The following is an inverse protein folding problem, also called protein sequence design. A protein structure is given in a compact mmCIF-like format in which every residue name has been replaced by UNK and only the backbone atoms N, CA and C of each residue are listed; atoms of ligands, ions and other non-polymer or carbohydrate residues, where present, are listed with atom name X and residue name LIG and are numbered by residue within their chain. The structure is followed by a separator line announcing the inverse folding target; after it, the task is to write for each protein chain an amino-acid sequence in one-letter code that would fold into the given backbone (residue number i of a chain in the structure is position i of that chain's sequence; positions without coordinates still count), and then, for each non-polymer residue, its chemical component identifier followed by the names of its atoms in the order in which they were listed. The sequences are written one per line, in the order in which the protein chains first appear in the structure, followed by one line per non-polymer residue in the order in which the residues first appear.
data_IF_847248430598
#
_entry.id   IF_847248430598
#
_cell.length_a   1.000
_cell.length_b   1.000
_cell.length_c   1.000
_cell.angle_alpha   90.00
_cell.angle_beta   90.00
_cell.angle_gamma   90.00
#
_symmetry.space_group_name_H-M   'P 1'
#
loop_
_entity.id
_entity.type
_entity.pdbx_description
1 polymer ?
#
# COMPACT_ATOMS: atom_id res chain seq x y z
N UNK A 1 2.73 13.34 -9.84
CA UNK A 1 4.17 13.21 -10.61
C UNK A 1 5.10 12.23 -9.96
N UNK A 2 4.66 11.31 -9.07
CA UNK A 2 4.93 10.46 -8.12
C UNK A 2 6.36 9.68 -8.49
N UNK A 3 7.46 9.36 -8.41
CA UNK A 3 7.84 8.56 -8.81
C UNK A 3 8.80 8.53 -9.95
N UNK A 4 9.36 9.77 -10.57
CA UNK A 4 10.39 9.93 -11.19
C UNK A 4 11.89 9.75 -10.61
N UNK A 5 13.03 9.07 -11.13
CA UNK A 5 14.30 8.76 -10.76
C UNK A 5 15.51 9.61 -11.42
N UNK A 6 14.83 10.24 -12.77
CA UNK A 6 15.68 11.02 -13.16
C UNK A 6 14.72 12.43 -13.71
N UNK A 7 15.65 13.24 -13.89
CA UNK A 7 15.03 14.71 -14.93
C UNK A 7 14.30 14.45 -16.27
N UNK A 8 15.11 13.04 -17.17
CA UNK A 8 14.11 12.84 -17.75
C UNK A 8 13.26 11.92 -17.83
N UNK A 9 13.15 10.91 -17.09
CA UNK A 9 11.69 10.35 -16.71
C UNK A 9 10.90 11.31 -16.35
N UNK A 10 11.06 12.40 -15.42
CA UNK A 10 10.15 13.12 -15.00
C UNK A 10 9.51 14.54 -16.48
N UNK A 11 10.45 14.59 -17.04
CA UNK A 11 9.92 15.24 -18.28
C UNK A 11 9.12 14.30 -19.36
N UNK A 12 9.57 13.05 -19.23
CA UNK A 12 8.52 11.79 -20.72
C UNK A 12 7.28 11.69 -19.43
N UNK A 13 7.08 11.71 -18.16
CA UNK A 13 5.62 11.31 -17.79
C UNK A 13 4.58 12.72 -17.68
N UNK A 14 5.54 13.77 -17.75
CA UNK A 14 4.91 15.23 -17.62
C UNK A 14 4.11 15.35 -19.48
N UNK A 15 5.11 14.78 -20.60
CA UNK A 15 4.30 14.30 -21.73
C UNK A 15 3.70 13.71 -21.84
N UNK A 16 3.59 12.68 -20.97
CA UNK A 16 2.55 11.64 -21.40
C UNK A 16 1.67 11.87 -20.22
N UNK A 17 0.98 12.86 -19.51
CA UNK A 17 0.27 13.10 -18.97
C UNK A 17 -0.35 14.49 -19.50
N UNK A 18 -0.16 14.63 -21.11
CA UNK A 18 -0.85 15.54 -21.90
C UNK A 18 -0.04 16.90 -21.99
N UNK A 19 0.65 17.28 -20.90
CA UNK A 19 1.18 18.20 -20.57
C UNK A 19 2.16 19.10 -21.43
N UNK A 20 2.14 20.32 -22.25
CA UNK A 20 3.30 20.61 -22.92
C UNK A 20 4.41 21.30 -22.28
N UNK A 21 5.49 20.88 -22.87
CA UNK A 21 7.03 21.48 -22.05
C UNK A 21 7.88 22.34 -22.91
N UNK A 22 7.72 23.13 -22.06
CA UNK A 22 9.14 23.58 -23.02
C UNK A 22 10.52 24.09 -21.94
N UNK A 23 11.66 23.54 -22.23
CA UNK A 23 12.60 23.53 -21.77
C UNK A 23 13.74 24.61 -22.45
N UNK A 24 14.23 25.45 -21.21
CA UNK A 24 15.19 26.56 -21.45
C UNK A 24 16.63 25.64 -21.54
N UNK A 25 17.22 25.55 -22.31
CA UNK A 25 18.72 24.64 -22.50
C UNK A 25 20.17 25.17 -22.63
N UNK A 26 20.69 25.22 -21.33
CA UNK A 26 22.55 25.65 -21.57
C UNK A 26 23.01 25.89 -22.83
N UNK A 27 23.95 26.28 -23.38
CA UNK A 27 24.65 26.11 -24.65
C UNK A 27 25.31 24.44 -24.69
N UNK A 28 25.80 24.09 -23.50
CA UNK A 28 25.70 22.46 -23.54
C UNK A 28 24.85 21.53 -23.78
N UNK A 29 23.65 21.66 -23.62
CA UNK A 29 22.70 21.42 -24.06
C UNK A 29 21.64 20.61 -22.52
N UNK A 30 22.16 21.39 -21.09
CA UNK A 30 21.69 20.86 -20.09
C UNK A 30 20.40 22.18 -19.85
N UNK A 31 19.20 21.21 -19.22
CA UNK A 31 18.27 22.52 -19.12
C UNK A 31 18.47 23.42 -17.89
N UNK A 32 18.21 24.63 -18.05
CA UNK A 32 18.31 25.57 -16.91
C UNK A 32 16.93 26.13 -16.17
N UNK A 33 16.07 25.55 -17.31
CA UNK A 33 14.72 25.51 -16.60
C UNK A 33 13.88 25.27 -17.50
N UNK A 34 12.69 25.11 -16.85
CA UNK A 34 11.18 24.83 -18.08
C UNK A 34 10.17 25.09 -17.77
N UNK A 35 9.34 25.25 -18.88
CA UNK A 35 7.49 25.95 -18.93
C UNK A 35 7.03 24.59 -18.88
N UNK A 36 6.07 24.66 -18.51
CA UNK A 36 4.42 23.61 -18.69
C UNK A 36 3.31 24.62 -18.78
N UNK A 37 2.45 23.65 -20.07
CA UNK A 37 1.06 24.24 -20.60
C UNK A 37 0.42 23.38 -20.32
N UNK A 38 -1.18 23.58 -19.99
CA UNK A 38 -2.26 22.64 -20.29
C UNK A 38 -2.78 22.81 -22.09
N UNK A 39 -2.63 21.83 -22.58
CA UNK A 39 -3.61 22.15 -24.29
C UNK A 39 -4.84 22.66 -24.53
N UNK A 40 -5.32 22.81 -23.21
CA UNK A 40 -6.98 23.15 -23.40
C UNK A 40 -6.53 24.72 -22.35
N UNK A 41 -5.62 25.26 -21.65
CA UNK A 41 -5.11 25.97 -21.33
C UNK A 41 -5.02 27.51 -21.87
N UNK A 42 -5.67 28.02 -22.22
CA UNK A 42 -5.05 29.50 -23.65
C UNK A 42 -5.64 30.61 -23.54
N UNK A 43 -4.88 31.63 -23.87
CA UNK A 43 -5.41 32.90 -24.19
C UNK A 43 -6.43 33.13 -25.14
N UNK A 44 -6.77 34.52 -24.92
CA UNK A 44 -7.22 35.04 -26.19
C UNK A 44 -6.74 34.95 -27.89
N UNK A 45 -6.26 34.90 -28.16
CA UNK A 45 -5.30 34.60 -29.11
C UNK A 45 -5.28 32.90 -28.87
N UNK A 46 -6.04 32.40 -28.53
CA UNK A 46 -5.84 30.51 -28.44
C UNK A 46 -4.66 30.03 -28.76
N UNK A 47 -3.80 30.29 -28.11
CA UNK A 47 -2.22 29.71 -27.87
C UNK A 47 -2.21 29.07 -26.25
N UNK A 48 -1.33 28.05 -25.95
CA UNK A 48 -1.52 27.51 -25.00
C UNK A 48 -0.49 28.61 -23.71
N UNK A 49 -1.04 28.75 -22.35
CA UNK A 49 -0.42 29.34 -21.47
C UNK A 49 0.85 29.02 -20.45
N UNK A 50 2.02 29.09 -20.98
CA UNK A 50 3.26 28.51 -20.43
C UNK A 50 3.55 29.53 -19.04
N UNK A 51 3.58 28.54 -18.18
CA UNK A 51 3.83 28.88 -16.10
C UNK A 51 5.18 27.92 -16.56
N UNK A 52 6.18 29.02 -15.50
CA UNK A 52 7.24 28.07 -14.93
C UNK A 52 6.90 27.67 -13.60
N UNK A 53 7.99 26.09 -13.77
CA UNK A 53 7.62 25.63 -12.14
C UNK A 53 7.53 26.36 -11.26
N UNK A 54 8.91 27.38 -10.78
CA UNK A 54 8.68 27.62 -10.03
C UNK A 54 7.77 29.25 -9.65
N UNK A 55 6.56 29.47 -10.71
CA UNK A 55 5.87 30.07 -10.98
C UNK A 55 4.41 29.31 -10.57
N UNK A 56 4.23 27.89 -10.65
CA UNK A 56 3.32 27.42 -9.73
C UNK A 56 3.76 26.53 -8.43
N UNK A 57 4.79 26.39 -8.47
CA UNK A 57 5.00 25.52 -6.72
C UNK A 57 6.89 26.26 -6.94
N UNK A 58 7.17 26.90 -5.52
CA UNK A 58 8.85 26.45 -5.12
C UNK A 58 9.18 25.24 -5.49
N UNK A 59 8.95 24.31 -4.97
CA UNK A 59 9.08 22.83 -5.12
C UNK A 59 9.62 22.21 -6.69
N UNK A 60 8.90 22.98 -7.25
CA UNK A 60 8.72 22.77 -9.04
C UNK A 60 9.69 23.25 -9.28
N UNK A 61 10.90 24.05 -8.99
CA UNK A 61 11.91 24.59 -9.51
C UNK A 61 12.88 23.59 -9.84
N UNK A 62 13.56 23.70 -11.27
CA UNK A 62 14.26 22.87 -11.53
C UNK A 62 15.97 22.50 -10.46
N UNK A 63 16.35 23.36 -9.68
CA UNK A 63 17.01 22.80 -8.62
C UNK A 63 16.74 22.02 -7.57
N UNK A 64 15.72 22.06 -7.06
CA UNK A 64 15.11 21.36 -6.24
C UNK A 64 14.49 19.98 -7.05
N UNK A 65 14.06 20.06 -7.78
CA UNK A 65 13.68 18.36 -8.48
C UNK A 65 14.78 17.90 -9.04
N UNK A 66 16.27 18.51 -8.77
CA UNK A 66 17.35 17.57 -8.89
C UNK A 66 17.71 17.29 -7.70
N UNK A 67 18.07 18.56 -6.55
CA UNK A 67 17.82 17.65 -5.21
C UNK A 67 16.96 16.71 -5.07
N UNK A 68 15.47 16.52 -5.54
CA UNK A 68 15.17 15.18 -5.07
C UNK A 68 15.18 13.92 -5.59
N UNK A 69 16.04 13.99 -6.65
CA UNK A 69 16.74 12.84 -7.98
C UNK A 69 17.55 12.42 -7.06
N UNK A 70 19.29 13.64 -6.63
CA UNK A 70 20.27 13.69 -6.18
C UNK A 70 20.11 12.95 -4.86
N UNK A 71 19.48 12.70 -3.92
CA UNK A 71 19.28 11.77 -2.93
C UNK A 71 19.01 10.83 -2.78
N UNK A 72 18.87 9.80 -4.21
CA UNK A 72 18.94 8.76 -4.64
C UNK A 72 19.89 8.12 -4.86
N UNK A 73 21.30 9.16 -5.29
CA UNK A 73 22.30 8.60 -6.01
C UNK A 73 23.42 8.59 -5.31
N UNK A 74 23.85 8.95 -3.76
CA UNK A 74 24.69 8.63 -3.21
C UNK A 74 25.34 8.00 -1.90
N UNK A 75 25.99 7.27 -2.10
CA UNK A 75 26.69 5.74 -0.85
C UNK A 75 26.05 4.80 -0.62
N UNK A 76 26.31 3.44 -1.37
CA UNK A 76 26.36 2.43 -0.67
C UNK A 76 27.11 2.40 0.64
N UNK A 77 26.72 2.69 1.36
CA UNK A 77 27.45 1.76 3.12
C UNK A 77 28.23 0.85 2.81
N UNK A 78 29.57 0.79 2.69
CA UNK A 78 30.71 -0.39 2.32
C UNK A 78 30.43 -1.05 3.66
N UNK A 79 29.88 -1.16 4.64
CA UNK A 79 29.67 -2.58 6.06
C UNK A 79 28.19 -3.28 5.52
N UNK A 80 27.05 -3.07 4.81
CA UNK A 80 26.60 -4.09 4.45
C UNK A 80 26.96 -5.20 3.53
N UNK A 81 27.88 -5.91 3.43
CA UNK A 81 28.04 -6.72 2.73
C UNK A 81 28.10 -8.24 3.09
N UNK A 82 27.02 -8.27 4.45
CA UNK A 82 27.00 -9.63 4.44
C UNK A 82 25.42 -9.81 3.84
N UNK A 83 23.98 -9.30 3.13
CA UNK A 83 23.14 -9.69 3.20
C UNK A 83 22.34 -9.23 1.53
N UNK A 84 23.81 -9.58 0.72
CA UNK A 84 23.67 -9.17 -0.93
C UNK A 84 23.44 -10.40 -1.43
N UNK A 85 22.14 -11.48 -1.34
CA UNK A 85 21.54 -12.66 -1.70
C UNK A 85 20.56 -12.28 -2.41
N UNK A 86 19.92 -11.37 -2.12
CA UNK A 86 18.25 -11.16 -2.60
C UNK A 86 18.11 -9.96 -3.30
N UNK A 87 19.07 -9.57 -3.95
CA UNK A 87 18.95 -8.51 -5.38
C UNK A 87 18.22 -9.25 -5.86
N UNK A 88 16.71 -9.98 -6.00
CA UNK A 88 16.02 -10.61 -7.24
C UNK A 88 15.66 -9.15 -7.72
N UNK A 89 15.32 -9.03 -8.63
CA UNK A 89 15.53 -8.17 -10.05
C UNK A 89 13.90 -7.68 -9.69
N UNK A 90 13.88 -5.75 -10.08
CA UNK A 90 13.25 -4.98 -9.80
C UNK A 90 11.89 -4.89 -10.93
N UNK A 91 12.02 -6.10 -11.64
CA UNK A 91 10.63 -6.56 -12.62
C UNK A 91 10.02 -7.51 -12.58
N UNK A 92 10.18 -8.31 -11.11
CA UNK A 92 9.35 -9.58 -10.65
C UNK A 92 8.19 -9.15 -9.91
N UNK A 93 7.79 -8.27 -9.62
CA UNK A 93 6.90 -7.86 -8.48
C UNK A 93 5.32 -7.12 -8.96
N UNK A 94 4.77 -7.78 -9.13
CA UNK A 94 3.30 -7.07 -10.10
C UNK A 94 3.10 -5.88 -9.37
N UNK A 95 1.58 -5.77 -9.80
CA UNK A 95 0.84 -4.28 -9.06
C UNK A 95 0.34 -5.21 -7.28
N UNK A 96 0.13 -6.19 -7.25
CA UNK A 96 -0.35 -6.72 -5.89
C UNK A 96 0.69 -6.31 -4.81
N UNK A 97 2.08 -6.49 -5.23
CA UNK A 97 3.38 -6.55 -4.46
C UNK A 97 3.49 -5.01 -4.12
N UNK A 98 3.67 -4.84 -5.49
CA UNK A 98 3.93 -2.93 -5.45
C UNK A 98 2.83 -2.08 -4.04
N UNK A 99 1.58 -2.82 -4.23
CA UNK A 99 0.77 -2.33 -3.09
C UNK A 99 0.74 -2.74 -1.76
N UNK A 100 1.34 -3.64 -1.68
CA UNK A 100 1.10 -4.99 0.19
C UNK A 100 2.71 -3.83 0.53
N UNK A 101 3.85 -3.65 -0.43
CA UNK A 101 4.57 -2.58 0.06
C UNK A 101 4.34 -1.07 0.45
N UNK A 102 3.93 -1.08 -0.50
CA UNK A 102 2.79 0.79 -0.38
C UNK A 102 2.02 1.03 1.42
N UNK A 103 1.04 -0.26 1.28
CA UNK A 103 0.84 -0.18 2.74
C UNK A 103 1.59 -0.60 3.64
N UNK A 104 2.30 -1.60 3.68
CA UNK A 104 3.58 -1.46 4.68
C UNK A 104 4.04 -0.05 4.95
N UNK A 105 4.70 0.55 4.10
CA UNK A 105 5.64 1.89 4.00
C UNK A 105 4.47 2.61 5.05
N UNK A 106 3.35 2.84 4.24
CA UNK A 106 2.51 4.12 4.47
C UNK A 106 1.87 3.21 6.58
N UNK A 107 1.85 2.40 6.73
CA UNK A 107 1.93 2.02 8.36
C UNK A 107 2.83 2.18 8.96
N UNK A 108 4.40 1.98 8.37
CA UNK A 108 5.31 2.36 9.42
C UNK A 108 5.41 4.30 9.19
N UNK A 109 5.32 5.05 8.35
CA UNK A 109 4.65 5.93 8.38
C UNK A 109 3.97 6.69 9.40
N UNK A 110 2.83 6.02 9.90
CA UNK A 110 1.76 6.32 11.04
C UNK A 110 2.52 6.18 11.85
N UNK A 111 3.65 5.29 12.41
CA UNK A 111 4.11 5.28 13.71
C UNK A 111 5.14 6.68 13.71
N UNK A 112 5.75 6.97 12.99
CA UNK A 112 6.66 8.01 13.25
C UNK A 112 5.61 9.35 13.23
N UNK A 113 4.66 9.61 12.57
CA UNK A 113 4.37 10.85 12.58
C UNK A 113 3.77 11.14 14.02
N UNK A 114 3.36 9.61 14.24
CA UNK A 114 2.85 10.07 16.01
C UNK A 114 4.05 10.40 16.88
N UNK A 115 5.18 9.90 16.68
CA UNK A 115 6.45 9.71 17.44
C UNK A 115 7.64 10.34 17.49
N UNK A 116 7.97 10.90 16.08
CA UNK A 116 8.79 11.42 15.07
C UNK A 116 8.93 13.37 15.52
N UNK A 117 10.55 13.83 15.54
CA UNK A 117 10.56 15.14 15.41
C UNK A 117 9.70 15.78 14.00
N UNK A 118 9.55 17.41 13.82
CA UNK A 118 8.81 18.00 13.37
C UNK A 118 9.14 17.98 11.39
N UNK A 119 10.48 17.42 11.30
CA UNK A 119 11.21 17.04 10.19
C UNK A 119 10.65 15.84 9.06
N UNK A 120 10.88 15.22 10.50
CA UNK A 120 10.43 13.60 9.68
C UNK A 120 8.89 13.57 9.64
N UNK A 121 8.27 14.15 10.44
CA UNK A 121 6.67 14.17 10.60
C UNK A 121 6.56 14.99 9.13
N UNK A 122 6.95 15.86 8.36
CA UNK A 122 6.93 16.89 7.24
C UNK A 122 7.30 15.73 6.05
N UNK A 123 8.21 14.81 6.22
CA UNK A 123 8.96 14.44 4.89
C UNK A 123 8.26 13.20 4.81
N UNK A 124 7.55 12.84 5.75
CA UNK A 124 6.83 11.86 5.55
C UNK A 124 5.05 12.09 4.97
N UNK A 125 4.21 13.11 5.59
CA UNK A 125 3.49 13.41 4.93
C UNK A 125 3.55 14.28 3.60
N UNK A 126 4.70 14.78 3.08
CA UNK A 126 4.96 15.23 1.82
C UNK A 126 4.97 13.71 0.96
N UNK A 127 5.49 12.98 1.46
CA UNK A 127 6.16 11.75 0.62
C UNK A 127 4.82 10.67 0.30
N UNK A 128 3.56 10.71 1.52
CA UNK A 128 2.89 10.10 1.45
C UNK A 128 1.34 10.70 0.47
N UNK A 129 1.78 12.06 -0.05
CA UNK A 129 1.14 12.93 -1.64
C UNK A 129 1.47 11.90 -2.57
N UNK A 130 2.72 11.64 -2.39
CA UNK A 130 3.31 10.81 -4.03
C UNK A 130 2.53 9.63 -3.91
N UNK A 131 2.60 8.52 -2.94
CA UNK A 131 1.83 7.13 -3.19
C UNK A 131 -0.15 7.56 -3.25
N UNK A 132 -0.33 8.33 -3.06
CA UNK A 132 -1.89 9.07 -3.39
C UNK A 132 -1.96 9.45 -4.84
N UNK A 133 -0.81 9.69 -5.51
CA UNK A 133 -0.75 10.20 -6.77
C UNK A 133 -0.78 8.68 -7.57
N UNK A 134 0.40 7.61 -6.97
CA UNK A 134 0.74 6.54 -7.91
C UNK A 134 -0.77 6.05 -7.49
N UNK A 135 -0.77 5.50 -6.72
CA UNK A 135 -2.30 4.92 -6.22
C UNK A 135 -3.32 5.22 -7.40
N UNK A 136 -3.86 6.75 -7.72
CA UNK A 136 -4.74 7.02 -8.10
C UNK A 136 -4.54 7.15 -9.75
N UNK A 137 -3.40 6.98 -9.87
CA UNK A 137 -2.71 6.83 -11.36
C UNK A 137 -3.22 5.65 -11.79
N UNK A 138 -2.62 4.59 -10.77
CA UNK A 138 -2.32 2.60 -11.03
C UNK A 138 -3.93 1.88 -10.81
N UNK A 139 -4.40 2.64 -10.15
CA UNK A 139 -5.72 1.88 -9.84
C UNK A 139 -7.46 1.78 -10.47
N UNK A 140 -8.43 1.11 -10.66
CA UNK A 140 -8.70 1.01 -11.66
C UNK A 140 -9.72 1.58 -11.25
N UNK A 141 -10.90 1.98 -12.33
CA UNK A 141 -11.58 3.15 -12.85
C UNK A 141 -12.54 3.44 -12.05
N UNK A 142 -13.52 2.35 -11.07
CA UNK A 142 -13.96 2.37 -9.69
C UNK A 142 -13.59 3.08 -8.50
N UNK A 143 -12.58 3.01 -8.44
CA UNK A 143 -11.48 3.35 -7.45
C UNK A 143 -10.85 4.78 -7.63
N UNK A 144 -10.62 5.04 -8.97
CA UNK A 144 -9.58 6.00 -9.48
C UNK A 144 -10.04 7.32 -9.45
N UNK A 145 -11.78 7.89 -9.50
CA UNK A 145 -11.96 8.89 -9.23
C UNK A 145 -12.06 9.58 -7.87
N UNK A 146 -12.75 8.84 -6.29
CA UNK A 146 -12.37 9.31 -5.25
C UNK A 146 -10.68 9.10 -4.78
N UNK A 147 -9.63 8.14 -5.23
CA UNK A 147 -8.46 8.29 -5.20
C UNK A 147 -7.95 9.61 -6.00
N UNK A 148 -8.52 10.56 -6.67
CA UNK A 148 -7.90 11.36 -7.70
C UNK A 148 -8.06 12.81 -6.69
N UNK A 149 -9.39 12.31 -6.01
CA UNK A 149 -10.12 13.71 -5.09
C UNK A 149 -9.08 13.40 -3.80
N UNK A 150 -9.13 12.62 -3.50
CA UNK A 150 -7.78 12.60 -1.70
C UNK A 150 -6.49 12.90 -2.46
N UNK A 151 -5.75 12.45 -3.55
CA UNK A 151 -4.23 13.13 -3.76
C UNK A 151 -4.67 14.53 -4.07
N UNK A 152 -5.57 14.97 -4.70
CA UNK A 152 -6.20 16.44 -4.62
C UNK A 152 -6.24 17.48 -3.68
N UNK A 153 -7.07 16.50 -2.81
CA UNK A 153 -7.12 17.36 -0.76
C UNK A 153 -5.87 17.78 -0.50
N UNK A 154 -5.28 16.19 -0.10
CA UNK A 154 -4.05 16.07 0.27
C UNK A 154 -2.81 16.92 0.09
N UNK A 155 -2.97 17.52 -0.98
CA UNK A 155 -1.58 17.94 -2.23
C UNK A 155 -1.63 19.45 -1.32
N UNK A 156 -2.93 19.90 -0.56
CA UNK A 156 -3.33 21.21 -0.02
C UNK A 156 -2.58 20.82 1.31
N UNK A 157 -2.58 19.78 2.24
CA UNK A 157 -2.00 19.33 3.51
C UNK A 157 -0.18 19.26 2.99
N UNK A 158 0.06 18.79 2.18
CA UNK A 158 1.31 18.57 2.10
C UNK A 158 1.97 20.11 1.72
N UNK A 159 1.36 21.57 1.64
CA UNK A 159 1.94 22.63 1.29
C UNK A 159 2.67 23.14 2.99
N UNK A 160 3.68 22.82 3.03
CA UNK A 160 4.58 23.28 4.27
C UNK A 160 5.32 24.47 3.69
N UNK A 161 5.73 25.25 4.98
CA UNK A 161 6.56 26.56 4.68
C UNK A 161 7.61 26.35 5.68
N UNK A 162 7.73 24.93 6.45
CA UNK A 162 8.78 24.82 6.74
C UNK A 162 9.74 23.99 5.44
N UNK A 163 10.94 24.66 5.14
CA UNK A 163 12.00 24.28 4.22
C UNK A 163 12.22 22.93 5.11
N UNK A 164 11.73 21.50 4.91
CA UNK A 164 11.97 20.59 5.91
C UNK A 164 13.79 20.17 5.16
N UNK A 165 14.75 20.25 5.73
CA UNK A 165 15.81 19.83 5.55
C UNK A 165 15.67 18.28 4.64
N UNK A 166 15.85 18.37 3.88
CA UNK A 166 15.15 17.14 2.69
C UNK A 166 16.10 16.14 2.98
N UNK A 167 16.01 15.56 4.73
CA UNK A 167 17.07 13.83 4.55
C UNK A 167 15.66 12.97 4.19
N UNK A 168 15.85 11.90 3.59
CA UNK A 168 14.72 11.65 2.89
C UNK A 168 14.27 10.24 3.33
N UNK A 169 12.81 10.36 3.29
CA UNK A 169 11.63 9.12 3.62
C UNK A 169 12.38 8.62 2.31
N UNK A 170 13.10 7.46 2.45
CA UNK A 170 13.35 6.70 1.11
C UNK A 170 12.21 5.61 0.83
N UNK A 171 11.21 5.29 1.98
CA UNK A 171 10.47 3.91 2.15
C UNK A 171 9.17 4.73 1.12
N UNK A 172 8.52 5.40 1.55
CA UNK A 172 7.27 6.00 1.29
C UNK A 172 7.82 6.47 -0.47
N UNK A 173 8.67 7.00 -0.65
CA UNK A 173 8.99 7.85 -2.58
C UNK A 173 9.00 6.19 -3.11
N UNK A 174 10.03 5.05 -2.61
CA UNK A 174 10.35 3.74 -3.02
C UNK A 174 8.86 3.36 -3.18
N UNK A 175 8.16 3.17 -2.55
CA UNK A 175 6.55 2.36 -2.33
C UNK A 175 5.91 2.96 -3.94
N UNK A 176 5.89 4.42 -3.70
CA UNK A 176 5.60 5.07 -4.83
C UNK A 176 5.76 5.04 -6.08
N UNK A 177 7.46 5.03 -6.05
CA UNK A 177 8.16 4.14 -7.59
C UNK A 177 7.37 2.85 -7.95
N UNK A 178 7.38 2.40 -7.30
CA UNK A 178 7.11 0.74 -7.03
C UNK A 178 5.99 0.62 -7.73
N UNK A 179 4.59 1.28 -7.45
CA UNK A 179 3.27 1.57 -7.97
C UNK A 179 3.44 1.87 -9.09
N UNK A 180 4.00 3.26 -9.51
CA UNK A 180 3.95 3.34 -10.85
C UNK A 180 4.76 2.59 -12.18
N UNK A 181 5.83 2.00 -11.61
CA UNK A 181 6.31 0.99 -12.12
C UNK A 181 6.12 -0.32 -12.45
N UNK A 182 5.16 -0.92 -11.18
CA UNK A 182 4.65 -2.15 -11.48
C UNK A 182 3.07 -2.00 -12.58
N UNK A 183 2.46 -0.97 -12.93
CA UNK A 183 2.07 -0.95 -13.96
C UNK A 183 0.29 -0.57 -12.91
N UNK A 184 -1.00 -0.55 -13.83
CA UNK A 184 -2.14 -0.65 -13.08
C UNK A 184 -2.38 -2.06 -12.61
N UNK A 185 -3.14 -1.98 -11.47
CA UNK A 185 -4.24 -2.72 -11.38
C UNK A 185 -5.86 -2.68 -11.55
N UNK A 186 -6.09 -4.29 -11.97
CA UNK A 186 -7.23 -4.22 -12.77
C UNK A 186 -8.58 -4.11 -11.58
N UNK A 187 -7.97 -4.24 -10.29
CA UNK A 187 -9.54 -4.29 -9.13
C UNK A 187 -9.70 -5.31 -8.78
N UNK A 188 -9.34 -6.84 -9.06
CA UNK A 188 -10.33 -7.88 -8.89
C UNK A 188 -9.14 -8.87 -8.13
N UNK A 189 -9.58 -9.92 -7.74
CA UNK A 189 -8.83 -10.87 -6.78
C UNK A 189 -7.58 -10.11 -5.97
N UNK A 190 -6.43 -10.52 -5.95
CA UNK A 190 -5.54 -9.90 -4.98
C UNK A 190 -5.20 -8.77 -5.45
N UNK A 191 -5.23 -8.18 -6.76
CA UNK A 191 -4.61 -7.07 -7.09
C UNK A 191 -5.84 -5.91 -6.15
N UNK A 192 -7.19 -6.13 -6.23
CA UNK A 192 -8.49 -5.52 -5.74
C UNK A 192 -8.03 -5.30 -4.48
N UNK A 193 -7.96 -6.73 -3.64
CA UNK A 193 -7.65 -6.88 -2.37
C UNK A 193 -6.30 -6.15 -1.73
N UNK A 194 -5.39 -6.15 -2.51
CA UNK A 194 -4.02 -5.39 -2.36
C UNK A 194 -4.23 -3.59 -2.31
N UNK A 195 -4.95 -3.30 -3.50
CA UNK A 195 -5.62 -1.86 -3.35
C UNK A 195 -6.50 -1.29 -2.06
N UNK A 196 -7.51 -2.57 -1.65
CA UNK A 196 -8.30 -1.88 -0.67
C UNK A 196 -7.31 -1.84 0.71
N UNK A 197 -6.15 -2.47 0.96
CA UNK A 197 -5.07 -3.06 2.22
C UNK A 197 -4.53 -1.45 1.98
N UNK A 198 -3.71 -1.31 0.83
CA UNK A 198 -3.34 0.13 0.55
C UNK A 198 -3.93 1.57 1.29
N UNK A 199 -5.15 1.36 0.78
CA UNK A 199 -6.36 2.94 0.78
C UNK A 199 -6.44 2.91 2.34
N UNK A 200 -6.99 1.44 3.08
CA UNK A 200 -6.72 1.56 4.65
C UNK A 200 -5.75 2.19 5.45
N UNK A 201 -4.22 1.44 5.05
CA UNK A 201 -3.52 1.71 5.73
C UNK A 201 -2.63 3.52 5.15
N UNK A 202 -3.78 3.88 4.03
CA UNK A 202 -3.26 5.23 3.77
C UNK A 202 -4.23 6.32 4.37
N UNK A 203 -5.74 5.51 4.77
CA UNK A 203 -6.67 6.49 5.73
C UNK A 203 -5.76 6.85 6.94
N UNK A 204 -5.08 5.71 7.98
CA UNK A 204 -4.63 5.92 9.20
C UNK A 204 -3.55 7.05 8.67
N UNK A 205 -2.65 7.04 7.66
CA UNK A 205 -1.25 7.80 7.37
C UNK A 205 -1.92 9.61 7.34
N UNK A 206 -2.92 9.47 6.68
CA UNK A 206 -3.97 10.98 6.07
C UNK A 206 -4.16 11.31 7.59
N UNK A 207 -5.18 10.73 8.61
CA UNK A 207 -5.81 10.77 9.73
C UNK A 207 -4.23 11.18 10.77
N UNK A 208 -3.49 10.82 10.93
CA UNK A 208 -1.85 10.76 11.75
C UNK A 208 -1.60 12.39 11.46
N UNK A 209 -1.41 12.72 9.98
CA UNK A 209 -1.32 14.14 9.46
C UNK A 209 -2.22 15.02 9.68
N UNK A 210 -3.34 14.85 9.78
CA UNK A 210 -4.40 15.98 10.10
C UNK A 210 -4.12 16.45 11.68
N UNK A 211 -4.11 15.21 12.46
CA UNK A 211 -3.66 15.36 14.24
C UNK A 211 -2.56 16.11 14.12
N UNK A 212 -1.49 15.39 13.18
CA UNK A 212 -0.68 16.12 13.86
C UNK A 212 -0.65 17.93 13.08
N UNK A 213 -0.79 17.81 12.13
CA UNK A 213 -1.31 19.56 11.69
C UNK A 213 -1.61 20.51 12.51
N UNK A 214 -3.24 19.55 13.26
CA UNK A 214 -4.45 20.46 14.20
C UNK A 214 -3.36 20.57 15.41
N UNK A 215 -2.67 19.58 16.17
CA UNK A 215 -1.31 20.11 16.96
C UNK A 215 -0.50 21.18 16.57
N UNK A 216 0.10 21.56 15.54
CA UNK A 216 0.50 22.46 15.01
C UNK A 216 0.16 23.96 14.86
N UNK A 217 -1.52 23.79 15.15
CA UNK A 217 -2.32 25.22 14.44
C UNK A 217 -2.06 24.98 13.31
N UNK A 218 -1.60 24.26 12.11
CA UNK A 218 -2.05 24.30 10.92
C UNK A 218 -3.75 23.80 9.90
N UNK A 219 -4.44 25.13 10.92
CA UNK A 219 -5.88 24.54 10.26
C UNK A 219 -6.43 24.48 8.85
N UNK A 220 -5.74 25.10 8.08
CA UNK A 220 -5.65 24.99 6.83
C UNK A 220 -5.69 23.36 6.12
N UNK A 221 -3.97 23.25 6.42
CA UNK A 221 -3.67 21.74 6.08
C UNK A 221 -4.22 20.23 6.66
N UNK A 222 -4.89 20.69 8.31
CA UNK A 222 -5.84 20.13 8.71
C UNK A 222 -6.99 19.36 8.52
N UNK A 223 -7.48 20.77 7.94
CA UNK A 223 -8.72 20.39 7.34
C UNK A 223 -8.39 19.71 5.86
N UNK A 224 -7.49 19.97 5.01
CA UNK A 224 -7.53 19.22 3.84
C UNK A 224 -7.11 18.09 4.22
N UNK A 225 -6.29 17.62 4.88
CA UNK A 225 -5.84 16.07 5.32
C UNK A 225 -6.95 15.47 5.74
N UNK A 226 -8.35 16.08 6.37
CA UNK A 226 -9.69 15.54 6.84
C UNK A 226 -10.39 15.25 5.75
N UNK A 227 -10.27 16.44 4.55
CA UNK A 227 -11.19 15.93 3.52
C UNK A 227 -10.95 14.89 2.78
N UNK A 228 -9.26 14.88 2.72
CA UNK A 228 -8.68 13.61 1.92
C UNK A 228 -8.75 12.24 2.69
N UNK A 229 -8.99 12.01 3.71
CA UNK A 229 -9.15 11.00 4.46
C UNK A 229 -10.83 10.71 4.11
N UNK A 230 -12.13 11.27 4.19
CA UNK A 230 -13.03 11.23 3.55
C UNK A 230 -13.14 10.46 2.00
N UNK A 231 -12.49 10.86 1.12
CA UNK A 231 -12.10 10.71 -0.44
C UNK A 231 -11.78 9.25 0.24
N UNK A 232 -10.32 9.13 0.86
CA UNK A 232 -10.10 7.36 1.06
C UNK A 232 -10.85 6.58 1.48
N UNK A 233 -11.79 7.37 2.37
CA UNK A 233 -13.16 6.16 3.29
C UNK A 233 -13.84 5.78 2.02
N UNK A 234 -14.06 6.40 1.00
CA UNK A 234 -15.16 6.31 -0.08
C UNK A 234 -14.23 5.45 -1.53
N UNK A 235 -13.38 5.51 -1.49
CA UNK A 235 -11.89 4.72 -2.43
C UNK A 235 -12.21 3.56 -1.50
N UNK A 236 -11.90 3.54 -0.46
CA UNK A 236 -11.75 1.90 0.47
C UNK A 236 -13.36 1.35 0.36
N UNK A 237 -14.43 1.75 0.51
CA UNK A 237 -15.29 1.29 0.40
C UNK A 237 -16.04 0.74 -0.79
N UNK A 238 -15.75 1.00 -1.82
CA UNK A 238 -15.49 0.67 -3.35
C UNK A 238 -14.42 -0.33 -3.37
N UNK A 239 -13.52 -0.24 -3.40
CA UNK A 239 -12.14 -1.26 -3.30
C UNK A 239 -12.54 -2.38 -2.24
N UNK A 240 -12.99 -2.34 -1.09
CA UNK A 240 -12.59 -3.52 -0.02
C UNK A 240 -14.26 -4.52 -0.31
N UNK A 241 -14.96 -4.36 -1.34
CA UNK A 241 -16.57 -4.36 -1.16
C UNK A 241 -16.44 -6.25 -1.82
N UNK A 242 -15.80 -6.22 -2.24
CA UNK A 242 -15.73 -7.83 -3.04
C UNK A 242 -14.67 -8.71 -1.98
N UNK A 243 -13.13 -7.74 -1.46
CA UNK A 243 -12.40 -9.05 -0.92
C UNK A 243 -12.81 -9.16 0.90
N UNK A 244 -14.10 -8.26 1.37
CA UNK A 244 -14.22 -8.35 2.60
C UNK A 244 -15.45 -9.60 2.50
N UNK A 245 -16.10 -9.35 1.30
CA UNK A 245 -17.24 -10.24 0.76
C UNK A 245 -16.49 -11.76 1.20
N UNK A 246 -15.94 -11.86 0.04
CA UNK A 246 -15.30 -13.36 0.07
C UNK A 246 -14.62 -13.94 1.74
N UNK A 247 -13.89 -12.83 2.60
CA UNK A 247 -13.50 -13.37 3.61
C UNK A 247 -14.68 -13.72 4.59
N UNK A 248 -15.92 -12.71 4.48
CA UNK A 248 -17.05 -12.67 5.37
C UNK A 248 -17.57 -14.09 4.93
N UNK A 249 -17.62 -14.49 3.54
CA UNK A 249 -18.65 -16.07 3.65
C UNK A 249 -17.61 -17.05 4.15
N UNK A 250 -16.46 -17.15 4.16
CA UNK A 250 -15.17 -17.72 4.62
C UNK A 250 -15.73 -17.81 6.09
N UNK A 251 -15.85 -17.14 6.78
CA UNK A 251 -16.20 -16.16 8.24
C UNK A 251 -16.77 -17.38 8.41
N UNK A 252 -18.41 -17.56 7.93
CA UNK A 252 -19.52 -17.82 8.13
C UNK A 252 -19.57 -19.23 8.07
N UNK A 253 -18.79 -19.82 7.12
CA UNK A 253 -18.66 -21.21 7.17
C UNK A 253 -17.29 -22.18 7.66
N UNK A 254 -16.64 -21.59 8.69
CA UNK A 254 -16.06 -22.16 9.81
C UNK A 254 -16.96 -22.60 10.56
N UNK A 255 -16.11 -24.00 11.08
CA UNK A 255 -17.37 -24.78 12.08
C UNK A 255 -17.56 -24.11 13.42
N UNK A 256 -18.81 -24.23 13.78
CA UNK A 256 -19.18 -24.03 15.53
C UNK A 256 -17.65 -23.45 16.21
N UNK A 257 -17.15 -24.90 16.51
CA UNK A 257 -16.05 -25.12 17.82
C UNK A 257 -15.04 -23.87 17.13
N UNK A 258 -14.78 -23.85 15.91
CA UNK A 258 -13.32 -23.14 15.57
C UNK A 258 -13.78 -21.39 15.50
N UNK A 259 -15.35 -21.16 15.86
CA UNK A 259 -15.39 -20.10 14.99
C UNK A 259 -15.77 -19.52 16.81
N UNK A 260 -16.19 -20.27 17.71
CA UNK A 260 -16.06 -20.15 18.80
C UNK A 260 -14.43 -20.08 19.87
N UNK A 261 -13.47 -20.42 19.41
CA UNK A 261 -12.08 -20.73 19.53
C UNK A 261 -11.62 -19.37 18.94
N UNK A 262 -11.64 -18.42 17.69
CA UNK A 262 -11.46 -17.39 17.52
C UNK A 262 -12.16 -16.52 18.26
N UNK A 263 -13.21 -16.43 18.79
CA UNK A 263 -14.08 -15.43 20.04
C UNK A 263 -13.58 -15.72 20.87
N UNK A 264 -12.61 -16.78 21.26
CA UNK A 264 -11.93 -16.94 22.67
C UNK A 264 -10.92 -15.72 22.49
N UNK A 265 -9.96 -16.13 21.45
CA UNK A 265 -8.76 -15.32 21.35
C UNK A 265 -8.77 -13.90 21.15
N UNK A 266 -9.61 -13.56 20.46
CA UNK A 266 -10.33 -12.06 20.57
C UNK A 266 -10.71 -11.46 21.64
N UNK A 267 -11.51 -12.29 22.66
CA UNK A 267 -11.79 -11.62 24.06
C UNK A 267 -9.98 -11.95 25.01
N UNK A 268 -9.86 -12.78 24.89
CA UNK A 268 -8.32 -12.84 25.42
C UNK A 268 -6.85 -11.54 24.99
N UNK A 269 -6.98 -11.47 23.62
CA UNK A 269 -6.29 -10.56 23.34
C UNK A 269 -6.35 -9.20 23.52
N UNK A 270 -7.98 -8.77 22.61
CA UNK A 270 -8.25 -7.03 23.24
C UNK A 270 -9.63 -7.23 24.09
N UNK A 271 -9.29 -7.26 25.37
CA UNK A 271 -10.73 -7.74 26.31
C UNK A 271 -12.08 -6.17 26.27
N UNK A 272 -11.29 -5.05 26.26
CA UNK A 272 -12.23 -3.65 25.88
C UNK A 272 -12.75 -4.03 24.74
N UNK A 273 -12.35 -4.15 23.25
CA UNK A 273 -12.97 -3.92 22.57
C UNK A 273 -14.07 -5.45 21.95
N UNK A 274 -13.74 -6.40 22.91
CA UNK A 274 -13.74 -7.58 22.34
C UNK A 274 -15.60 -7.80 21.54
N UNK A 275 -16.28 -7.33 22.96
CA UNK A 275 -17.75 -7.60 22.27
C UNK A 275 -18.28 -6.03 21.64
N UNK A 276 -17.54 -5.07 21.05
CA UNK A 276 -18.08 -4.41 20.01
C UNK A 276 -18.02 -4.92 18.57
N UNK A 277 -16.37 -5.54 18.74
CA UNK A 277 -15.71 -6.09 17.41
C UNK A 277 -16.79 -7.66 17.58
N UNK A 278 -17.22 -8.43 18.14
CA UNK A 278 -18.49 -9.55 17.85
C UNK A 278 -19.57 -9.02 17.37
N UNK A 279 -19.76 -8.35 17.69
CA UNK A 279 -21.13 -6.84 17.23
C UNK A 279 -21.23 -6.99 15.97
N UNK A 280 -19.82 -7.03 15.41
CA UNK A 280 -19.95 -6.36 13.92
C UNK A 280 -20.22 -7.02 13.18
N UNK A 281 -20.94 -6.87 11.89
CA UNK A 281 -21.07 -8.09 11.12
C UNK A 281 -19.86 -8.56 10.28
N UNK A 282 -18.48 -7.84 10.16
CA UNK A 282 -17.80 -7.76 9.30
C UNK A 282 -16.50 -8.88 10.59
N UNK A 283 -17.09 -9.18 11.42
CA UNK A 283 -16.45 -10.17 12.64
C UNK A 283 -15.92 -11.77 12.22
N UNK A 284 -17.32 -11.61 10.90
CA UNK A 284 -16.68 -13.11 10.63
C UNK A 284 -15.44 -13.33 9.71
N UNK A 285 -15.33 -11.80 8.85
CA UNK A 285 -14.42 -11.85 8.55
C UNK A 285 -12.89 -11.81 8.87
N UNK A 286 -12.82 -10.87 9.83
CA UNK A 286 -11.84 -11.18 11.24
C UNK A 286 -11.37 -12.78 11.73
N UNK A 287 -12.72 -13.54 11.93
CA UNK A 287 -12.61 -14.93 12.17
C UNK A 287 -12.38 -15.45 10.96
N UNK A 288 -12.26 -15.61 10.01
CA UNK A 288 -11.78 -16.08 8.65
C UNK A 288 -9.84 -15.71 8.36
N UNK A 289 -9.91 -14.71 9.12
CA UNK A 289 -8.21 -14.38 9.03
C UNK A 289 -7.51 -14.62 9.83
N UNK A 290 -8.12 -15.22 11.47
CA UNK A 290 -7.39 -15.49 12.38
C UNK A 290 -7.22 -17.05 12.32
N UNK A 291 -8.04 -17.54 11.51
CA UNK A 291 -8.07 -19.00 10.90
C UNK A 291 -6.78 -19.21 9.95
N UNK A 292 -6.98 -18.47 9.27
CA UNK A 292 -5.92 -18.28 8.02
C UNK A 292 -4.07 -17.69 8.22
N UNK A 293 -4.65 -16.89 9.33
CA UNK A 293 -3.04 -16.62 10.45
C UNK A 293 -2.59 -18.02 11.30
N UNK A 294 -3.74 -18.88 11.54
CA UNK A 294 -3.27 -20.30 12.73
C UNK A 294 -2.37 -21.05 11.81
N UNK A 295 -3.53 -21.14 10.41
CA UNK A 295 -2.93 -22.31 9.05
C UNK A 295 -1.44 -22.32 8.60
N UNK A 296 -1.34 -20.84 8.36
CA UNK A 296 -0.03 -20.45 8.31
C UNK A 296 1.51 -20.83 9.73
N UNK A 297 0.74 -21.04 10.87
CA UNK A 297 1.79 -20.87 11.79
C UNK A 297 1.93 -19.78 12.64
N UNK A 298 1.22 -19.26 12.77
CA UNK A 298 1.28 -17.62 13.63
C UNK A 298 0.16 -17.99 14.67
N UNK A 299 0.35 -17.54 15.89
CA UNK A 299 -0.47 -17.06 17.11
C UNK A 299 -1.45 -16.59 17.25
N UNK A 300 -2.71 -16.51 16.99
CA UNK A 300 -3.93 -15.40 16.24
C UNK A 300 -3.90 -14.47 17.55
N UNK A 301 -3.60 -14.94 18.66
CA UNK A 301 -4.40 -13.76 20.02
C UNK A 301 -2.76 -12.98 20.00
N UNK A 302 -1.70 -13.55 19.91
CA UNK A 302 -0.68 -12.66 19.49
C UNK A 302 -0.51 -11.60 18.62
N UNK A 303 -0.88 -11.99 17.55
CA UNK A 303 -1.24 -11.12 16.21
C UNK A 303 -2.19 -10.70 16.49
N UNK A 304 -3.17 -10.64 17.35
CA UNK A 304 -4.35 -10.13 17.24
C UNK A 304 -3.83 -8.87 18.53
N UNK A 305 -3.68 -8.96 19.62
CA UNK A 305 -2.88 -8.19 20.50
C UNK A 305 -2.11 -6.78 20.12
N UNK A 306 -0.87 -7.75 18.95
CA UNK A 306 -0.32 -6.43 18.10
C UNK A 306 -0.96 -5.42 17.35
N UNK A 307 -1.76 -6.15 16.28
CA UNK A 307 -2.55 -4.97 15.42
C UNK A 307 -3.34 -4.47 15.97
N UNK A 308 -3.76 -4.90 17.20
CA UNK A 308 -4.97 -3.89 17.79
C UNK A 308 -4.21 -2.80 19.00
N UNK A 309 -2.87 -2.95 19.26
CA UNK A 309 -2.38 -2.57 20.43
C UNK A 309 -1.75 -0.86 19.86
N UNK A 310 -1.69 -1.08 18.74
CA UNK A 310 -1.52 0.24 17.59
C UNK A 310 -2.84 1.10 17.78
N UNK A 311 -2.46 2.97 18.27
CA UNK A 311 -3.57 3.61 18.23
C UNK A 311 -4.38 3.66 16.68
N UNK A 312 -5.55 4.39 16.86
CA UNK A 312 -6.37 4.59 15.58
C UNK A 312 -7.41 4.14 15.30
N UNK A 313 -7.64 2.48 16.24
CA UNK A 313 -9.07 1.80 15.46
C UNK A 313 -10.22 2.57 16.12
N UNK A 314 -10.39 3.64 16.93
CA UNK A 314 -11.49 4.58 17.22
C UNK A 314 -11.96 5.16 16.45
N UNK A 315 -11.03 5.85 15.36
CA UNK A 315 -11.39 6.04 14.15
C UNK A 315 -11.75 5.73 12.70
N UNK A 316 -12.03 4.47 12.91
CA UNK A 316 -12.27 3.63 11.85
C UNK A 316 -14.15 3.30 12.21
N UNK A 317 -15.04 2.86 10.78
CA UNK A 317 -15.85 2.93 10.67
C UNK A 317 -16.44 1.46 10.98
N UNK A 318 -15.28 0.41 10.67
CA UNK A 318 -15.61 -1.50 10.97
C UNK A 318 -14.01 -1.19 11.57
N UNK A 319 -14.32 -2.23 13.39
CA UNK A 319 -13.00 -2.06 13.68
C UNK A 319 -11.84 -3.43 13.18
N UNK A 320 -13.07 -4.37 12.74
CA UNK A 320 -12.89 -5.81 12.20
C UNK A 320 -12.24 -5.89 11.16
N UNK A 321 -12.42 -4.66 10.53
CA UNK A 321 -12.04 -4.25 8.95
C UNK A 321 -10.40 -4.14 8.96
N UNK A 322 -10.30 -3.07 9.80
CA UNK A 322 -8.54 -2.88 10.21
C UNK A 322 -8.07 -3.80 10.82
N UNK A 323 -8.37 -4.44 11.41
CA UNK A 323 -8.05 -5.97 12.26
C UNK A 323 -7.43 -6.72 10.87
N UNK A 324 -8.41 -7.28 10.15
CA UNK A 324 -8.69 -8.10 9.37
C UNK A 324 -7.58 -7.53 7.95
N UNK A 325 -6.82 -6.50 7.68
CA UNK A 325 -6.40 -5.92 7.17
C UNK A 325 -4.46 -5.67 7.47
N UNK A 326 -4.63 -5.77 8.71
CA UNK A 326 -3.40 -5.24 9.75
C UNK A 326 -3.11 -7.32 9.70
N UNK A 327 -3.65 -7.59 10.56
CA UNK A 327 -3.30 -8.92 10.38
C UNK A 327 -2.66 -9.97 8.93
N UNK A 328 -3.24 -9.62 8.04
CA UNK A 328 -3.60 -10.09 6.59
C UNK A 328 -2.19 -9.35 6.32
N UNK A 329 -1.53 -8.18 6.49
CA UNK A 329 -0.43 -7.65 6.51
C UNK A 329 0.63 -8.10 7.50
N UNK A 330 0.77 -8.39 8.79
CA UNK A 330 1.56 -8.61 9.55
C UNK A 330 2.09 -10.05 9.49
N UNK A 331 1.11 -11.11 9.12
CA UNK A 331 1.40 -12.51 9.12
C UNK A 331 1.42 -13.17 7.67
N UNK A 332 1.95 -11.55 6.32
CA UNK A 332 2.23 -11.63 4.71
C UNK A 332 1.36 -12.69 4.16
N UNK A 333 0.00 -12.78 4.71
CA UNK A 333 -1.13 -13.75 4.07
C UNK A 333 -1.40 -12.72 2.38
N UNK A 334 -1.87 -13.63 1.86
CA UNK A 334 -2.42 -13.55 0.59
C UNK A 334 -3.67 -12.16 0.60
N UNK A 335 -3.80 -11.13 0.04
CA UNK A 335 -4.47 -10.10 0.14
C UNK A 335 -6.18 -10.62 0.20
N UNK A 336 -6.27 -11.55 -1.02
CA UNK A 336 -7.26 -12.19 -2.05
C UNK A 336 -7.20 -13.59 -1.19
N UNK A 337 -8.41 -13.61 -0.48
CA UNK A 337 -8.14 -14.89 0.43
C UNK A 337 -8.71 -16.08 -0.72
N UNK A 338 -9.63 -15.50 -1.56
CA UNK A 338 -9.60 -16.87 -2.50
C UNK A 338 -8.38 -17.70 -2.73
N UNK A 339 -7.13 -17.58 -2.25
CA UNK A 339 -5.87 -18.26 -2.59
C UNK A 339 -5.49 -18.94 -1.72
N UNK A 340 -6.07 -18.74 0.17
CA UNK A 340 -6.19 -19.63 1.54
C UNK A 340 -7.16 -20.77 0.99
N UNK A 341 -6.24 -21.62 0.76
CA UNK A 341 -7.03 -23.05 1.48
C UNK A 341 -8.57 -23.10 1.81
N UNK A 342 -9.09 -24.07 1.95
CA UNK A 342 -10.69 -23.84 2.74
C UNK A 342 -10.94 -24.30 4.23
N UNK A 343 -10.94 -23.61 5.02
CA UNK A 343 -10.55 -23.83 6.64
C UNK A 343 -11.35 -25.09 6.91
N UNK A 344 -10.62 -26.40 6.98
CA UNK A 344 -11.86 -27.86 7.34
C UNK A 344 -11.54 -28.43 6.36
N UNK A 345 -11.00 -28.50 5.30
CA UNK A 345 -10.80 -29.25 4.45
C UNK A 345 -9.30 -30.04 4.66
N UNK A 346 -9.06 -30.78 5.95
CA UNK A 346 -7.43 -31.62 6.36
C UNK A 346 -8.10 -32.76 5.01
N UNK A 347 -7.61 -32.40 3.90
CA UNK A 347 -7.14 -33.57 2.72
C UNK A 347 -5.79 -34.25 3.43
N UNK A 348 -6.56 -35.20 3.76
CA UNK A 348 -5.79 -36.29 4.17
C UNK A 348 -4.33 -36.54 3.22
N UNK A 349 -3.44 -36.20 3.02
CA UNK A 349 -2.31 -36.55 2.63
C UNK A 349 -2.17 -38.01 2.29
N UNK A 350 -2.90 -38.31 1.58
CA UNK A 350 -2.67 -40.17 1.26
C UNK A 350 -1.83 -40.68 1.40
N UNK A 351 -0.67 -40.50 2.57
CA UNK A 351 0.73 -42.08 2.28
C UNK A 351 -0.62 -42.99 2.26
N UNK A 352 -0.19 -43.53 1.11
CA UNK A 352 -0.46 -44.73 0.36
C UNK A 352 0.39 -45.17 -0.38
N UNK A 353 1.85 -45.25 0.29
CA UNK A 353 2.68 -46.00 -0.96
C UNK A 353 2.45 -47.25 -1.45
N UNK A 354 2.19 -47.22 -2.50
CA UNK A 354 1.55 -48.34 -3.78
C UNK A 354 3.04 -48.65 -3.80
N UNK A 355 3.22 -50.32 -3.32
CA UNK A 355 4.64 -50.73 -3.56
C UNK A 355 4.06 -51.66 -4.27
N UNK A 356 4.53 -51.24 -5.51
CA UNK A 356 4.84 -52.49 -6.64
C UNK A 356 4.46 -53.81 -6.38
N UNK A 357 4.00 -54.93 -7.05
CA UNK A 357 4.53 -56.10 -6.55
C UNK A 357 5.41 -56.74 -7.24
N UNK A 358 6.89 -57.05 -6.50
CA UNK A 358 7.66 -57.30 -7.66
C UNK A 358 7.66 -58.68 -8.03
N UNK A 359 7.54 -58.93 -9.35
CA UNK A 359 7.58 -60.17 -10.07
C UNK A 359 8.56 -61.24 -10.10
N UNK A 360 8.04 -62.07 -8.86
CA UNK A 360 9.21 -63.53 -8.68
C UNK A 360 8.86 -64.19 -10.88
N UNK A 361 10.35 -64.06 -10.99
CA UNK A 361 10.78 -64.78 -12.18
C UNK A 361 11.32 -65.71 -11.79
N UNK A 362 10.29 -67.16 -10.91
CA UNK A 362 10.69 -68.22 -10.56
C UNK A 362 10.60 -69.27 -11.84
N UNK A 363 11.80 -69.73 -12.00
CA UNK A 363 12.36 -70.88 -13.65
C UNK A 363 12.03 -71.98 -12.76
N UNK A 364 11.19 -72.68 -13.51
CA UNK A 364 11.17 -74.59 -13.28
C UNK A 364 10.55 -74.91 -14.11
N UNK A 365 11.61 -75.57 -15.29
CA UNK A 365 11.79 -76.62 -16.29
C UNK A 365 10.59 -77.54 -15.56
N UNK A 366 10.31 -77.89 -16.95
CA UNK A 366 9.14 -79.43 -17.48
C UNK A 366 9.74 -80.01 -17.99
N UNK A 367 10.46 -80.62 -17.78
CA UNK A 367 10.41 -82.05 -19.12
C UNK A 367 9.39 -82.83 -19.57
N UNK A 368 9.33 -82.86 -20.43
CA UNK A 368 8.27 -84.49 -20.90
C UNK A 368 8.11 -84.48 -22.43
N UNK A 369 9.65 -84.96 -23.54
CA UNK A 369 9.09 -85.68 -24.18
C UNK A 369 10.43 -86.19 -25.25
#
# INVERSE_FOLDING_TARGET
MAGATSEEEFFERLAAAGVLIRKRLAPSGDPLGYKVALPDDRNEDKEPVFYAGSTLSPDLSLPLIRKRFSGDSEVPDRDSRASSEHAANPTANGPATARRRAAAAAWRAVLVIGDGDDAQAAAHIAAAGEILDALATTSAAHTRAELREAAFAFERATRSHVEAEHRHDRALRQAARDLVHSGPALGRGEDGATTAMAIDMLFFLVTAAAHWHANKEHAQQAAAAREAAQRLRAAYQAAANVPMDVLYQRGRRLSQPLRLKQAAYLRAAVPELAERILAEPNWHALAATLADAASVGHHPAALLAEAAGQRELDTSDSISDVLVWRIRRMADLPADAARMPEPGITTAKGSGRAVSPVQRQDDRSRKTR
#
